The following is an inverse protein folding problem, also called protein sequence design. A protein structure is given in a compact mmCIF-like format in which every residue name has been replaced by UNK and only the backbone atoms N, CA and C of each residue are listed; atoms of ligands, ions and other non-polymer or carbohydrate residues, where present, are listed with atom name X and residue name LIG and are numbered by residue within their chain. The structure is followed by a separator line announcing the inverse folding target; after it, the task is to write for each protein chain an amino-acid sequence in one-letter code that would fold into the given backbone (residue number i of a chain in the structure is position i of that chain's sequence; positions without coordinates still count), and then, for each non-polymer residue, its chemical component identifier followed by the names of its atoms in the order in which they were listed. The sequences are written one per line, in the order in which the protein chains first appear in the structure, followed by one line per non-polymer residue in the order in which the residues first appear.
data_IF_407700292505
#
_entry.id   IF_407700292505
#
_cell.length_a   1.000
_cell.length_b   1.000
_cell.length_c   1.000
_cell.angle_alpha   90.00
_cell.angle_beta   90.00
_cell.angle_gamma   90.00
#
_symmetry.space_group_name_H-M   'P 1'
#
loop_
_entity.id
_entity.type
_entity.pdbx_description
1 polymer ?
#
# COMPACT_ATOMS: atom_id res chain seq x y z
N UNK A 1 -27.90 42.39 23.53
CA UNK A 1 -28.89 41.19 23.48
C UNK A 1 -27.56 40.08 22.42
N UNK A 2 -27.13 39.44 23.14
CA UNK A 2 -25.76 38.33 22.44
C UNK A 2 -26.57 37.27 21.64
N UNK A 3 -26.20 37.24 20.57
CA UNK A 3 -27.15 35.95 19.41
C UNK A 3 -25.83 34.71 20.46
N UNK A 4 -26.60 33.71 20.45
CA UNK A 4 -25.73 32.54 21.14
C UNK A 4 -24.89 32.02 19.78
N UNK A 5 -23.70 32.11 20.47
CA UNK A 5 -22.82 30.74 19.21
C UNK A 5 -23.37 29.64 19.04
N UNK A 6 -24.06 29.21 17.91
CA UNK A 6 -23.97 27.70 17.82
C UNK A 6 -22.72 26.57 17.78
N UNK A 7 -23.34 26.38 18.76
CA UNK A 7 -22.30 25.17 19.29
C UNK A 7 -22.13 24.19 17.80
N UNK A 8 -21.18 24.36 17.27
CA UNK A 8 -20.74 24.05 15.55
C UNK A 8 -20.06 22.24 16.34
N UNK A 9 -21.28 21.18 16.34
CA UNK A 9 -20.69 19.72 16.90
C UNK A 9 -19.54 19.49 15.85
N UNK A 10 -18.49 19.37 16.65
CA UNK A 10 -17.30 18.54 15.77
C UNK A 10 -17.83 17.55 14.50
N UNK A 11 -17.34 17.85 13.19
CA UNK A 11 -17.47 16.67 12.36
C UNK A 11 -17.40 15.01 13.04
N UNK A 12 -18.22 14.45 12.88
CA UNK A 12 -18.52 12.84 13.05
C UNK A 12 -17.07 12.50 11.95
N UNK A 13 -16.06 11.79 12.55
CA UNK A 13 -15.04 11.56 11.40
C UNK A 13 -15.52 10.47 10.76
N UNK A 14 -15.33 10.39 9.43
CA UNK A 14 -15.62 9.95 8.26
C UNK A 14 -14.99 8.65 8.59
N UNK A 15 -16.19 7.44 8.59
CA UNK A 15 -15.66 6.27 8.64
C UNK A 15 -15.29 5.61 7.14
N UNK A 16 -13.91 5.09 7.09
CA UNK A 16 -13.21 4.19 6.01
C UNK A 16 -13.27 2.82 6.23
N UNK A 17 -14.18 2.53 5.01
CA UNK A 17 -13.84 0.70 4.37
C UNK A 17 -12.53 0.79 4.07
N UNK A 18 -11.31 -0.39 4.38
CA UNK A 18 -10.09 -0.96 3.49
C UNK A 18 -10.27 -1.72 2.81
N UNK A 19 -10.59 -2.15 1.39
CA UNK A 19 -10.38 -3.27 1.44
C UNK A 19 -8.93 -3.50 0.29
N UNK A 20 -7.84 -4.42 0.97
CA UNK A 20 -6.97 -4.67 0.17
C UNK A 20 -6.65 -5.93 -0.40
N UNK A 21 -7.16 -6.16 -1.48
CA UNK A 21 -6.59 -7.26 -2.43
C UNK A 21 -5.63 -7.94 -2.84
N UNK A 22 -5.23 -9.27 -2.05
CA UNK A 22 -3.98 -9.52 -1.76
C UNK A 22 -4.61 -10.61 -2.87
N UNK A 23 -3.01 -11.25 -3.39
CA UNK A 23 -3.14 -12.59 -4.01
C UNK A 23 -3.84 -13.90 -2.82
N UNK A 24 -3.88 -13.91 -2.31
CA UNK A 24 -4.49 -15.17 -1.29
C UNK A 24 -5.80 -14.55 -0.77
N UNK A 25 -5.46 -13.81 -0.14
CA UNK A 25 -6.81 -13.04 0.68
C UNK A 25 -7.39 -11.40 0.00
N UNK A 26 -8.43 -11.27 0.28
CA UNK A 26 -8.59 -9.74 0.50
C UNK A 26 -9.16 -9.33 2.12
N UNK A 27 -8.50 -8.56 2.83
CA UNK A 27 -8.69 -7.65 3.94
C UNK A 27 -9.26 -6.75 4.06
N UNK A 28 -10.25 -6.84 4.94
CA UNK A 28 -10.87 -5.72 5.47
C UNK A 28 -11.28 -5.21 6.84
N UNK A 29 -10.76 -4.25 6.82
CA UNK A 29 -11.10 -3.53 8.25
C UNK A 29 -11.14 -1.94 7.83
N UNK A 30 -12.14 -1.83 8.76
CA UNK A 30 -12.75 -0.08 8.84
C UNK A 30 -12.42 0.62 10.02
N UNK A 31 -12.02 1.93 9.59
CA UNK A 31 -11.59 2.83 10.46
C UNK A 31 -12.01 3.33 11.70
N UNK A 32 -11.39 3.33 12.90
CA UNK A 32 -12.07 3.30 14.32
C UNK A 32 -11.96 2.12 14.73
N UNK A 33 -12.07 0.93 14.01
CA UNK A 33 -12.30 -0.64 14.09
C UNK A 33 -10.51 -1.63 14.49
N UNK A 34 -9.94 -2.51 15.27
CA UNK A 34 -9.17 -3.19 15.26
C UNK A 34 -9.21 -4.70 14.78
N UNK A 35 -10.64 -4.73 14.66
CA UNK A 35 -11.05 -6.26 13.65
C UNK A 35 -10.92 -6.17 12.02
N UNK A 36 -10.13 -7.34 11.88
CA UNK A 36 -9.56 -7.31 10.30
C UNK A 36 -10.45 -9.03 10.01
N UNK A 37 -11.38 -8.40 9.04
CA UNK A 37 -11.47 -9.33 8.33
C UNK A 37 -11.17 -9.94 7.17
N UNK A 38 -11.08 -11.25 6.54
CA UNK A 38 -10.71 -11.88 5.35
C UNK A 38 -11.29 -12.60 4.51
N UNK A 39 -11.71 -12.30 3.65
CA UNK A 39 -12.29 -13.76 2.29
C UNK A 39 -11.07 -13.91 1.41
N UNK A 40 -11.60 -15.38 1.07
CA UNK A 40 -10.56 -16.03 -0.13
C UNK A 40 -10.32 -15.09 -1.44
N UNK A 41 -9.26 -15.02 -2.06
CA UNK A 41 -9.07 -14.53 -3.08
C UNK A 41 -8.12 -15.42 -4.02
N UNK A 42 -7.72 -15.31 -5.49
CA UNK A 42 -7.01 -16.54 -5.61
C UNK A 42 -7.94 -15.73 -7.87
N UNK A 43 -7.28 -16.78 -8.10
CA UNK A 43 -7.86 -16.84 -9.87
C UNK A 43 -9.15 -16.87 -10.06
N UNK A 44 -9.42 -17.26 -8.94
CA UNK A 44 -11.37 -17.66 -9.64
C UNK A 44 -12.24 -16.18 -8.88
N UNK A 45 -12.01 -15.21 -8.28
CA UNK A 45 -12.27 -14.27 -7.51
C UNK A 45 -12.27 -13.48 -8.76
N UNK A 46 -13.89 -12.87 -9.30
CA UNK A 46 -14.11 -11.76 -10.13
C UNK A 46 -14.30 -10.29 -9.49
N UNK A 47 -14.40 -9.16 -10.20
CA UNK A 47 -14.69 -7.78 -9.20
C UNK A 47 -16.29 -8.49 -8.91
N UNK A 48 -17.35 -8.82 -9.32
CA UNK A 48 -18.92 -8.97 -9.06
C UNK A 48 -18.20 -9.68 -8.04
N UNK A 49 -17.81 -11.12 -7.50
CA UNK A 49 -17.89 -11.83 -6.48
C UNK A 49 -17.19 -11.30 -5.23
N UNK A 50 -16.14 -10.20 -5.57
CA UNK A 50 -15.67 -9.70 -4.70
C UNK A 50 -16.06 -8.77 -3.99
N UNK A 51 -17.05 -7.85 -4.71
CA UNK A 51 -18.30 -6.73 -4.64
C UNK A 51 -19.23 -7.52 -3.37
N UNK A 52 -19.87 -8.94 -3.66
CA UNK A 52 -20.50 -9.49 -3.10
C UNK A 52 -20.29 -9.83 -1.82
N UNK A 53 -19.06 -10.84 -1.94
CA UNK A 53 -18.10 -11.16 -0.68
C UNK A 53 -18.02 -9.94 0.47
N UNK A 54 -17.53 -8.87 -0.39
CA UNK A 54 -17.43 -8.00 1.07
C UNK A 54 -18.69 -7.47 1.62
N UNK A 55 -19.65 -7.35 0.80
CA UNK A 55 -20.65 -6.85 1.48
C UNK A 55 -21.42 -7.80 2.26
N UNK A 56 -21.26 -9.00 2.14
CA UNK A 56 -21.81 -9.91 3.25
C UNK A 56 -21.09 -9.80 4.41
N UNK A 57 -19.44 -10.21 4.15
CA UNK A 57 -18.75 -9.65 5.25
C UNK A 57 -18.74 -8.53 5.98
N UNK A 58 -18.49 -7.57 5.45
CA UNK A 58 -19.27 -6.36 6.04
C UNK A 58 -20.71 -5.70 6.31
N UNK A 59 -21.55 -6.52 6.33
CA UNK A 59 -22.95 -6.44 6.87
C UNK A 59 -23.49 -5.50 8.08
N UNK A 60 -22.52 -5.97 9.11
CA UNK A 60 -22.85 -5.46 10.44
C UNK A 60 -22.05 -4.18 10.29
N UNK A 61 -20.85 -3.69 9.63
CA UNK A 61 -20.12 -2.69 9.43
C UNK A 61 -20.28 -1.63 9.13
N UNK A 62 -20.46 -0.17 9.41
CA UNK A 62 -21.00 1.23 9.28
C UNK A 62 -19.64 1.59 8.69
N UNK A 63 -19.49 2.35 7.56
CA UNK A 63 -18.47 3.10 6.62
C UNK A 63 -19.16 4.08 5.83
N UNK A 64 -18.96 5.25 5.64
CA UNK A 64 -19.19 6.07 4.39
C UNK A 64 -18.51 6.25 3.00
N UNK A 65 -17.62 5.62 3.28
CA UNK A 65 -15.98 5.32 2.23
C UNK A 65 -15.40 4.14 1.78
N UNK A 66 -14.79 3.62 0.78
CA UNK A 66 -13.86 2.46 0.02
C UNK A 66 -12.36 2.85 -0.03
N UNK A 67 -11.39 2.83 0.41
CA UNK A 67 -10.35 2.37 0.00
C UNK A 67 -9.60 1.14 -0.32
N UNK A 68 -10.04 0.97 -1.88
CA UNK A 68 -9.48 -0.36 -2.20
C UNK A 68 -8.19 -0.28 -2.66
N UNK A 69 -7.33 -0.94 -2.13
CA UNK A 69 -5.81 -1.32 -2.79
C UNK A 69 -5.96 -2.58 -3.65
N UNK A 70 -5.38 -2.39 -4.76
CA UNK A 70 -5.46 -3.07 -5.72
C UNK A 70 -4.45 -3.74 -6.33
N UNK A 71 -4.07 -5.12 -6.67
CA UNK A 71 -3.15 -5.78 -7.10
C UNK A 71 -2.82 -5.58 -8.59
N UNK A 72 -2.21 -4.30 -8.96
CA UNK A 72 -1.82 -3.78 -10.26
C UNK A 72 -2.05 -2.43 -10.78
N UNK A 73 -1.75 -2.50 -11.95
CA UNK A 73 -1.64 -1.04 -12.55
C UNK A 73 -3.44 0.12 -12.60
N UNK A 74 -3.07 0.71 -11.65
CA UNK A 74 -4.00 2.13 -11.35
C UNK A 74 -3.52 3.19 -12.00
N UNK A 75 -4.07 3.62 -12.66
CA UNK A 75 -3.91 5.42 -13.55
C UNK A 75 -5.64 5.95 -13.36
N UNK A 76 -5.23 7.23 -12.61
CA UNK A 76 -6.32 7.98 -12.32
C UNK A 76 -7.77 7.61 -11.51
N UNK A 77 -7.14 6.41 -10.74
CA UNK A 77 -8.12 6.20 -9.84
C UNK A 77 -8.60 4.97 -10.60
N UNK A 78 -8.38 4.93 -12.10
CA UNK A 78 -9.18 3.75 -12.36
C UNK A 78 -7.79 2.40 -12.78
N UNK A 79 -8.26 1.15 -12.92
CA UNK A 79 -7.56 0.04 -13.55
C UNK A 79 -7.15 -0.18 -14.82
N UNK A 80 -6.13 -0.15 -15.33
CA UNK A 80 -5.73 -0.40 -16.41
C UNK A 80 -5.39 -1.71 -17.32
N UNK A 81 -5.37 -2.58 -16.90
CA UNK A 81 -5.18 -3.97 -17.21
C UNK A 81 -5.84 -4.91 -16.12
N UNK A 82 -6.24 -5.78 -16.57
CA UNK A 82 -6.69 -7.16 -15.91
C UNK A 82 -5.84 -7.68 -14.53
N UNK A 83 -6.11 -8.34 -13.57
CA UNK A 83 -4.96 -8.15 -12.55
C UNK A 83 -4.22 -9.87 -12.83
N UNK A 84 -2.93 -10.30 -13.22
CA UNK A 84 -2.56 -11.38 -13.24
C UNK A 84 -3.07 -12.60 -12.86
N UNK A 85 -3.46 -12.07 -11.55
CA UNK A 85 -3.21 -13.61 -10.47
C UNK A 85 -4.41 -13.65 -9.90
N UNK A 86 -5.58 -13.07 -10.68
CA UNK A 86 -7.10 -13.19 -10.56
C UNK A 86 -7.84 -13.26 -11.64
N UNK A 87 -9.16 -13.46 -11.47
CA UNK A 87 -10.05 -13.60 -12.60
C UNK A 87 -9.87 -12.64 -13.60
N UNK A 88 -10.96 -12.03 -14.85
CA UNK A 88 -10.84 -11.19 -15.36
C UNK A 88 -12.37 -10.42 -14.91
N UNK A 89 -12.54 -9.34 -15.72
CA UNK A 89 -13.90 -8.76 -15.61
C UNK A 89 -14.00 -7.57 -14.39
N UNK A 90 -12.30 -6.88 -14.40
CA UNK A 90 -12.31 -5.79 -13.48
C UNK A 90 -12.18 -4.87 -13.87
N UNK A 91 -11.54 -4.07 -15.48
CA UNK A 91 -11.33 -2.78 -15.79
C UNK A 91 -12.42 -1.98 -15.97
N UNK A 92 -13.44 -2.28 -16.43
CA UNK A 92 -14.50 -1.61 -16.74
C UNK A 92 -15.97 -1.59 -15.32
N UNK A 93 -15.23 -2.84 -14.61
CA UNK A 93 -16.30 -2.61 -13.28
C UNK A 93 -16.72 -1.32 -12.87
N UNK A 94 -17.69 -0.69 -12.06
CA UNK A 94 -18.45 -0.08 -11.42
C UNK A 94 -18.13 0.06 -10.01
N UNK A 95 -17.13 0.11 -9.13
CA UNK A 95 -17.30 0.02 -7.70
C UNK A 95 -17.92 0.88 -7.40
N UNK A 96 -18.10 2.29 -7.41
CA UNK A 96 -19.24 3.17 -6.73
C UNK A 96 -20.16 2.86 -7.04
N UNK A 97 -20.78 2.54 -8.00
CA UNK A 97 -22.39 1.77 -8.03
C UNK A 97 -22.67 0.44 -7.91
N UNK A 98 -21.53 -0.28 -7.46
CA UNK A 98 -21.55 -1.41 -7.05
C UNK A 98 -21.50 -1.60 -5.40
N UNK A 99 -21.15 -0.92 -4.66
CA UNK A 99 -21.27 -0.51 -3.57
C UNK A 99 -22.22 0.26 -2.81
N UNK A 100 -22.45 1.54 -3.87
CA UNK A 100 -23.55 2.36 -3.30
C UNK A 100 -22.68 3.37 -2.56
N UNK A 101 -21.48 3.29 -2.78
CA UNK A 101 -20.42 4.31 -1.73
C UNK A 101 -19.17 5.26 -2.52
N UNK A 102 -18.70 5.93 -2.41
CA UNK A 102 -17.42 6.42 -2.99
C UNK A 102 -15.95 5.63 -2.69
N UNK A 103 -15.79 5.32 -3.73
CA UNK A 103 -14.88 4.37 -3.86
C UNK A 103 -13.16 5.09 -4.46
N UNK A 104 -12.24 4.91 -3.80
CA UNK A 104 -11.04 5.38 -4.44
C UNK A 104 -9.86 4.26 -4.49
N UNK A 105 -9.33 4.45 -5.55
CA UNK A 105 -8.93 2.83 -6.00
C UNK A 105 -7.44 3.48 -5.81
N UNK A 106 -6.49 2.20 -5.45
CA UNK A 106 -5.11 2.76 -5.43
C UNK A 106 -4.36 1.60 -5.78
N UNK A 107 -2.89 1.36 -5.85
CA UNK A 107 -2.05 0.01 -5.97
C UNK A 107 -2.20 -0.15 -4.39
N UNK A 108 -2.11 -1.38 -4.72
CA UNK A 108 -1.90 -2.20 -2.77
C UNK A 108 -0.67 -1.56 -2.46
N UNK A 109 0.37 -2.24 -3.17
CA UNK A 109 1.97 -1.78 -2.33
C UNK A 109 1.92 0.05 -2.38
N UNK A 110 1.33 0.89 -2.64
CA UNK A 110 1.07 2.06 -2.62
C UNK A 110 -0.23 2.54 -1.51
N UNK A 111 -0.67 1.65 -1.87
CA UNK A 111 -2.09 1.95 -0.05
C UNK A 111 -1.22 1.84 1.17
N UNK A 112 -0.10 0.74 0.92
CA UNK A 112 0.68 0.44 2.30
C UNK A 112 1.93 0.98 2.09
N UNK A 113 2.30 1.93 1.49
CA UNK A 113 3.77 2.68 1.80
C UNK A 113 2.90 3.72 1.79
N UNK A 114 1.51 4.59 1.54
CA UNK A 114 0.72 6.03 2.43
C UNK A 114 0.53 5.80 3.84
N UNK A 115 0.54 4.32 4.23
CA UNK A 115 0.43 3.82 5.87
C UNK A 115 1.40 4.02 6.34
N UNK A 116 2.54 3.47 5.91
CA UNK A 116 4.36 3.83 6.64
C UNK A 116 4.80 5.14 6.58
N UNK A 117 4.41 5.78 5.65
CA UNK A 117 5.34 6.95 5.27
C UNK A 117 5.13 8.10 6.45
N UNK A 118 5.79 8.23 6.64
CA UNK A 118 6.42 9.49 7.73
C UNK A 118 6.84 11.02 7.11
N UNK A 119 7.77 11.11 7.15
CA UNK A 119 9.25 11.87 6.06
C UNK A 119 9.79 11.45 4.89
N UNK A 120 10.75 12.13 4.23
CA UNK A 120 11.88 12.27 3.34
C UNK A 120 11.45 11.52 2.22
N UNK A 121 12.39 10.72 1.63
CA UNK A 121 12.37 9.65 0.88
C UNK A 121 12.40 8.10 0.91
N UNK A 122 10.95 7.88 0.98
CA UNK A 122 10.97 6.68 1.37
C UNK A 122 10.52 5.19 0.62
N UNK A 123 11.00 4.15 0.45
CA UNK A 123 10.96 3.23 -0.34
C UNK A 123 10.15 2.20 0.70
N UNK A 124 9.21 1.45 0.02
CA UNK A 124 8.45 0.36 0.31
C UNK A 124 8.58 -0.57 -0.74
N UNK A 125 8.93 -1.92 0.36
CA UNK A 125 8.95 -3.16 -0.58
C UNK A 125 8.11 -4.17 0.08
N UNK A 126 7.03 -4.90 -0.70
CA UNK A 126 6.10 -6.32 -0.12
C UNK A 126 6.72 -7.30 -0.27
N UNK A 127 6.95 -8.13 0.37
CA UNK A 127 7.44 -9.60 -0.26
C UNK A 127 6.11 -10.51 0.01
N UNK A 128 5.29 -11.13 -0.83
CA UNK A 128 4.00 -11.48 -0.51
C UNK A 128 4.04 -13.16 -1.90
N UNK A 129 2.89 -13.02 -2.19
CA UNK A 129 2.63 -13.85 -3.47
C UNK A 129 3.57 -13.00 -4.71
N UNK A 130 3.17 -11.55 -4.55
CA UNK A 130 4.05 -10.79 -5.94
C UNK A 130 5.11 -10.08 -4.66
N UNK A 131 6.27 -9.11 -5.70
CA UNK A 131 6.65 -8.23 -5.35
C UNK A 131 5.99 -6.91 -5.32
N UNK A 132 5.35 -6.31 -4.50
CA UNK A 132 5.01 -4.92 -4.85
C UNK A 132 6.04 -3.77 -3.97
N UNK A 133 6.34 -2.93 -4.48
CA UNK A 133 6.82 -1.49 -4.70
C UNK A 133 6.44 -0.36 -4.57
N UNK A 134 6.21 0.76 -3.50
CA UNK A 134 6.28 2.01 -3.49
C UNK A 134 7.36 2.97 -3.32
N UNK A 135 7.68 4.01 -4.22
CA UNK A 135 8.40 4.90 -3.33
C UNK A 135 7.43 6.42 -3.01
N UNK A 136 8.04 6.47 -2.17
CA UNK A 136 7.50 8.23 -1.76
C UNK A 136 8.25 9.11 -1.11
N UNK A 137 8.27 10.68 -2.26
CA UNK A 137 8.97 11.42 -2.56
C UNK A 137 8.03 12.85 -2.16
N UNK A 138 8.59 13.89 -1.35
CA UNK A 138 7.87 15.03 -1.33
C UNK A 138 6.39 15.06 -1.74
N UNK A 139 5.53 13.91 -0.48
CA UNK A 139 4.32 13.99 -0.38
C UNK A 139 3.62 13.09 -1.57
N UNK A 140 4.55 12.66 -2.87
CA UNK A 140 4.30 12.50 -4.11
C UNK A 140 4.07 10.43 -3.46
N UNK A 141 2.87 9.46 -3.85
CA UNK A 141 3.83 8.12 -4.04
C UNK A 141 3.29 7.76 -5.26
N UNK A 142 4.33 6.81 -5.80
CA UNK A 142 4.93 6.04 -6.86
C UNK A 142 4.97 4.40 -6.88
N UNK A 143 4.27 4.09 -7.52
CA UNK A 143 3.72 2.48 -7.39
C UNK A 143 4.88 1.93 -8.45
N UNK A 144 5.66 1.18 -8.12
CA UNK A 144 6.84 0.62 -8.94
C UNK A 144 6.55 -1.03 -9.27
N UNK A 145 6.43 -1.18 -10.15
CA UNK A 145 6.52 -3.07 -10.76
C UNK A 145 8.03 -3.56 -10.62
N UNK A 146 8.03 -4.33 -9.25
CA UNK A 146 9.74 -4.40 -9.16
C UNK A 146 10.18 -6.21 -9.85
N UNK A 147 8.34 -6.84 -9.87
CA UNK A 147 8.44 -8.11 -10.07
C UNK A 147 9.06 -8.63 -11.55
N UNK A 148 9.22 -7.86 -12.49
CA UNK A 148 10.22 -8.19 -14.16
C UNK A 148 11.55 -7.75 -14.17
N UNK A 149 12.39 -7.15 -13.17
CA UNK A 149 13.50 -6.98 -12.84
C UNK A 149 14.25 -8.00 -12.71
N UNK A 150 15.49 -8.06 -13.85
CA UNK A 150 16.54 -9.18 -13.73
C UNK A 150 16.99 -9.37 -12.88
N UNK A 151 17.25 -10.51 -11.62
CA UNK A 151 17.87 -10.86 -10.72
C UNK A 151 18.78 -11.44 -11.13
N UNK A 152 18.61 -12.12 -11.91
CA UNK A 152 19.88 -13.26 -12.75
C UNK A 152 19.55 -13.65 -14.74
N UNK A 153 20.74 -14.27 -14.46
CA UNK A 153 20.63 -14.46 -16.79
C UNK A 153 19.09 -14.70 -17.01
N UNK A 154 18.25 -15.99 -15.88
CA UNK A 154 17.68 -16.39 -15.70
C UNK A 154 16.29 -16.75 -14.54
N UNK A 155 16.51 -15.29 -13.93
CA UNK A 155 15.50 -15.10 -12.74
C UNK A 155 15.26 -13.76 -12.74
N UNK A 156 14.01 -13.49 -12.24
CA UNK A 156 13.43 -11.99 -11.88
C UNK A 156 13.19 -11.61 -10.10
N UNK A 157 12.40 -10.87 -10.50
CA UNK A 157 12.05 -10.38 -8.56
C UNK A 157 11.08 -11.62 -8.16
N UNK A 158 10.42 -11.48 -9.39
CA UNK A 158 9.24 -12.56 -8.74
C UNK A 158 9.77 -13.50 -8.72
N UNK A 159 10.18 -14.48 -9.57
CA UNK A 159 10.53 -15.44 -9.08
C UNK A 159 11.82 -16.33 -8.33
N UNK A 160 12.39 -15.44 -7.69
CA UNK A 160 12.99 -15.43 -6.20
C UNK A 160 12.80 -14.53 -4.99
N UNK A 161 11.86 -13.76 -5.05
CA UNK A 161 11.70 -13.07 -3.51
C UNK A 161 10.26 -13.35 -3.09
N UNK A 162 9.35 -13.70 -3.89
CA UNK A 162 7.75 -14.40 -3.20
C UNK A 162 7.99 -15.56 -2.45
N UNK A 163 6.68 -15.55 -2.14
CA UNK A 163 6.21 -16.54 -0.93
C UNK A 163 6.59 -17.81 -1.53
N UNK A 164 6.41 -17.98 -2.91
CA UNK A 164 6.14 -19.55 -3.26
C UNK A 164 8.14 -19.67 -3.87
N UNK A 165 9.11 -18.69 -4.26
CA UNK A 165 10.40 -18.68 -4.26
C UNK A 165 10.83 -18.89 -2.74
N UNK A 166 10.32 -18.52 -1.22
CA UNK A 166 10.88 -19.15 -0.39
C UNK A 166 10.58 -20.84 -0.41
N UNK A 167 9.68 -20.96 -0.41
CA UNK A 167 9.10 -22.59 -0.27
C UNK A 167 9.68 -23.74 -1.24
N UNK A 168 10.54 -23.12 -2.43
CA UNK A 168 10.77 -23.89 -3.36
C UNK A 168 12.30 -24.05 -3.33
N UNK A 169 13.13 -22.66 -2.98
CA UNK A 169 14.48 -22.26 -2.82
C UNK A 169 15.07 -23.00 -1.38
N UNK A 170 13.67 -22.83 -0.22
CA UNK A 170 14.18 -22.72 1.35
C UNK A 170 15.11 -21.36 1.69
N UNK A 171 14.32 -21.78 3.25
CA UNK A 171 13.84 -19.90 3.89
C UNK A 171 15.70 -19.48 3.30
N UNK A 172 16.95 -20.03 4.11
CA UNK A 172 18.08 -19.56 3.88
C UNK A 172 18.67 -18.60 2.95
N UNK A 173 18.20 -19.17 1.41
CA UNK A 173 18.47 -19.13 0.13
C UNK A 173 17.40 -17.73 -0.11
N UNK A 174 16.21 -17.68 0.20
CA UNK A 174 15.19 -16.87 -0.37
C UNK A 174 15.86 -15.54 0.61
N UNK A 175 16.22 -15.77 1.81
CA UNK A 175 16.82 -14.83 2.70
C UNK A 175 17.58 -13.73 2.41
N UNK A 176 18.84 -14.47 1.76
CA UNK A 176 19.97 -13.81 1.11
C UNK A 176 19.66 -13.28 -0.41
N UNK A 177 18.30 -13.62 -1.21
CA UNK A 177 18.13 -12.94 -2.01
C UNK A 177 17.50 -11.85 -1.93
N UNK A 178 16.61 -11.80 -0.84
CA UNK A 178 15.67 -10.57 -0.59
C UNK A 178 16.83 -9.85 0.07
N UNK A 179 17.92 -9.53 0.84
CA UNK A 179 19.05 -8.96 1.35
C UNK A 179 19.81 -8.32 0.04
N UNK A 180 19.99 -8.77 -0.78
CA UNK A 180 20.56 -8.46 -1.73
C UNK A 180 20.01 -7.58 -2.84
N UNK A 181 19.12 -8.19 -2.97
CA UNK A 181 17.71 -6.82 -3.98
C UNK A 181 16.95 -6.20 -2.65
N UNK A 182 16.92 -5.74 -2.00
CA UNK A 182 16.94 -4.46 -0.85
C UNK A 182 18.02 -3.84 -0.84
N UNK A 183 19.11 -4.04 -0.57
CA UNK A 183 20.47 -3.28 -1.08
C UNK A 183 20.35 -2.79 -2.26
N UNK A 184 20.72 -3.79 -3.27
CA UNK A 184 20.36 -2.62 -4.73
C UNK A 184 19.36 -1.60 -4.72
N UNK A 185 18.16 -1.77 -4.03
CA UNK A 185 17.19 -0.96 -4.53
C UNK A 185 17.46 0.52 -3.71
N UNK A 186 17.75 -0.02 -2.24
CA UNK A 186 18.81 1.33 -1.65
C UNK A 186 19.68 2.17 -2.16
N UNK A 187 20.58 1.32 -3.49
CA UNK A 187 21.36 2.20 -4.10
C UNK A 187 21.33 2.61 -5.15
N UNK A 188 19.93 2.06 -5.57
CA UNK A 188 19.01 3.19 -7.13
C UNK A 188 18.36 4.00 -6.49
N UNK A 189 17.67 3.88 -5.80
CA UNK A 189 16.86 4.87 -5.36
C UNK A 189 16.98 5.71 -3.59
N UNK A 190 17.82 5.80 -3.28
CA UNK A 190 18.35 6.30 -2.01
C UNK A 190 17.65 6.86 -1.58
N UNK A 191 16.77 5.73 -0.76
CA UNK A 191 15.45 6.50 0.27
C UNK A 191 16.67 6.64 1.74
N UNK A 192 15.70 7.38 2.41
CA UNK A 192 16.18 7.85 3.60
C UNK A 192 15.30 6.62 4.73
N UNK A 193 14.63 5.83 4.17
CA UNK A 193 13.74 4.97 5.51
C UNK A 193 13.34 4.02 4.30
N UNK A 194 13.68 2.61 4.53
CA UNK A 194 13.26 1.51 3.76
C UNK A 194 12.15 0.52 4.63
N UNK A 195 10.64 0.44 4.19
CA UNK A 195 10.20 -0.47 5.24
C UNK A 195 9.90 -1.65 4.52
N UNK A 196 10.09 -2.82 5.09
CA UNK A 196 9.79 -3.97 4.76
C UNK A 196 8.41 -4.35 4.84
N UNK A 197 7.28 -4.72 4.17
CA UNK A 197 6.35 -5.39 4.09
C UNK A 197 5.46 -6.63 2.83
N UNK A 198 4.18 -6.85 3.35
CA UNK A 198 3.94 -8.34 2.74
C UNK A 198 4.25 -9.89 3.44
N UNK A 199 3.12 -10.52 3.52
CA UNK A 199 3.23 -11.72 4.56
C UNK A 199 4.38 -12.26 5.34
N UNK A 200 5.74 -12.12 4.26
CA UNK A 200 7.09 -12.73 4.25
C UNK A 200 7.70 -12.05 4.93
N UNK A 201 7.38 -10.42 5.49
CA UNK A 201 7.79 -9.73 6.20
C UNK A 201 8.41 -10.15 7.56
N UNK A 202 7.37 -10.89 8.00
CA UNK A 202 7.65 -11.23 9.78
C UNK A 202 8.23 -12.52 9.88
N UNK A 203 8.93 -13.22 9.04
CA UNK A 203 9.63 -14.24 8.84
C UNK A 203 11.34 -13.87 8.13
N UNK A 204 11.50 -12.45 8.31
CA UNK A 204 12.66 -11.88 7.40
C UNK A 204 13.31 -11.30 8.95
N UNK A 205 14.54 -12.45 9.33
CA UNK A 205 15.04 -12.18 10.57
C UNK A 205 16.84 -12.58 10.38
N UNK A 206 17.52 -11.81 10.64
CA UNK A 206 17.06 -10.37 10.70
C UNK A 206 16.82 -9.53 9.71
N UNK A 207 16.50 -8.28 9.85
CA UNK A 207 16.48 -7.65 8.06
C UNK A 207 17.11 -6.72 8.07
N UNK A 208 17.03 -6.58 6.99
CA UNK A 208 18.47 -6.40 5.94
C UNK A 208 18.29 -4.66 6.81
N UNK A 209 20.07 -3.98 6.32
CA UNK A 209 20.38 -2.65 6.81
C UNK A 209 19.38 -1.40 6.37
N UNK A 210 19.43 -0.94 7.23
CA UNK A 210 18.46 0.32 7.21
C UNK A 210 16.89 0.21 6.83
N UNK A 211 16.70 -1.06 7.15
CA UNK A 211 15.24 -1.61 7.14
C UNK A 211 14.30 -1.21 8.25
N UNK A 212 12.95 -1.47 8.32
CA UNK A 212 12.22 -1.71 9.76
C UNK A 212 10.78 -2.06 8.68
N UNK A 213 10.21 -2.70 10.00
CA UNK A 213 8.97 -3.73 9.27
C UNK A 213 8.14 -3.00 9.28
N UNK A 214 6.94 -2.71 8.45
CA UNK A 214 5.55 -2.65 8.37
C UNK A 214 4.64 -3.17 9.61
N UNK A 215 3.86 -2.26 9.92
CA UNK A 215 2.69 -3.31 10.98
C UNK A 215 2.07 -3.82 9.84
N UNK A 216 0.90 -5.00 10.41
CA UNK A 216 -0.13 -5.30 10.08
C UNK A 216 -1.14 -4.59 10.03
N UNK A 217 -1.59 -3.48 11.03
CA UNK A 217 -2.35 -2.91 11.28
C UNK A 217 -2.16 -1.95 10.25
N UNK A 218 -1.02 -1.01 9.94
CA UNK A 218 -1.17 0.05 9.27
C UNK A 218 -1.45 0.22 7.61
N UNK A 219 -2.32 -0.56 7.18
CA UNK A 219 -2.95 -0.91 6.27
C UNK A 219 -4.22 0.23 6.09
N UNK A 220 -4.80 0.01 7.16
CA UNK A 220 -5.85 1.02 7.45
C UNK A 220 -5.83 2.46 7.61
N UNK A 221 -4.21 3.01 8.29
CA UNK A 221 -3.87 4.45 8.20
C UNK A 221 -3.82 4.81 6.59
N UNK A 222 -3.28 3.88 5.67
CA UNK A 222 -3.00 4.41 4.34
C UNK A 222 -4.30 4.45 3.80
N UNK A 223 -5.89 3.72 3.99
CA UNK A 223 -6.96 3.84 3.99
C UNK A 223 -7.64 5.26 4.19
N UNK A 224 -7.18 5.59 5.22
CA UNK A 224 -7.84 6.90 5.50
C UNK A 224 -6.96 8.21 5.42
N UNK A 225 -5.77 7.89 4.94
CA UNK A 225 -4.79 9.25 4.58
C UNK A 225 -5.18 9.52 3.10
N UNK A 226 -6.42 8.43 1.91
CA UNK A 226 -6.48 9.11 0.57
C UNK A 226 -8.15 9.76 0.98
N UNK A 227 -8.54 9.84 2.12
CA UNK A 227 -9.12 10.46 2.38
C UNK A 227 -9.52 11.52 3.18
N UNK A 228 -8.52 11.90 3.85
CA UNK A 228 -7.88 12.80 4.85
C UNK A 228 -7.27 14.44 3.57
N UNK A 229 -8.35 15.34 3.90
CA UNK A 229 -7.91 16.54 3.11
C UNK A 229 -8.83 16.24 1.89
N UNK A 230 -10.10 16.40 2.19
CA UNK A 230 -11.08 15.86 0.86
C UNK A 230 -11.15 16.69 -0.29
N UNK A 231 -11.42 18.47 0.50
CA UNK A 231 -11.39 19.25 0.18
C UNK A 231 -10.02 20.22 -0.60
N UNK A 232 -8.84 19.05 -0.56
CA UNK A 232 -7.12 19.48 -1.12
C UNK A 232 -6.37 18.29 -1.13
N UNK A 233 -6.80 17.19 -1.68
CA UNK A 233 -5.90 16.61 -3.09
C UNK A 233 -5.27 15.53 -2.42
N UNK A 234 -5.47 14.33 -1.71
CA UNK A 234 -4.74 12.72 -2.35
C UNK A 234 -5.89 12.72 -4.50
N UNK A 235 -5.18 13.77 -4.92
CA UNK A 235 -5.68 13.32 -6.36
C UNK A 235 -4.88 12.24 -6.84
N UNK A 236 -5.35 11.54 -7.87
CA UNK A 236 -4.25 10.77 -8.85
C UNK A 236 -4.27 11.50 -10.15
N UNK A 237 -2.62 11.76 -10.41
CA UNK A 237 -2.08 12.17 -11.62
C UNK A 237 -1.30 10.90 -12.00
N UNK A 238 -2.06 10.53 -13.40
CA UNK A 238 -1.81 9.25 -14.12
C UNK A 238 -1.65 8.05 -13.04
N UNK A 239 -0.45 7.77 -12.85
CA UNK A 239 -0.11 6.04 -11.67
C UNK A 239 0.64 7.01 -10.58
N UNK A 240 0.83 8.24 -10.22
CA UNK A 240 1.29 8.95 -9.05
C UNK A 240 -0.19 9.09 -8.19
N UNK A 241 0.31 9.17 -6.93
CA UNK A 241 -0.46 9.84 -5.56
C UNK A 241 0.06 11.01 -5.06
N UNK A 242 -0.72 11.82 -5.29
CA UNK A 242 -0.05 13.28 -4.66
C UNK A 242 -0.65 13.37 -3.15
N UNK A 243 0.05 13.09 -1.79
CA UNK A 243 -0.64 13.24 -0.80
C UNK A 243 -0.72 14.66 0.48
N UNK A 244 -1.47 15.23 1.02
CA UNK A 244 -1.16 16.16 1.82
C UNK A 244 -0.84 15.80 3.12
N UNK A 245 0.56 15.71 3.24
CA UNK A 245 1.42 15.83 4.63
C UNK A 245 0.94 17.18 5.15
N UNK A 246 0.23 17.73 5.90
CA UNK A 246 0.52 18.57 7.19
C UNK A 246 1.35 18.44 7.76
N UNK A 247 2.41 19.48 7.28
CA UNK A 247 3.61 19.88 7.44
C UNK A 247 4.05 19.94 9.22
N UNK A 248 4.91 18.53 9.70
CA UNK A 248 4.78 18.52 10.72
C UNK A 248 6.01 20.03 11.40
N UNK A 249 5.68 20.49 12.34
CA UNK A 249 6.52 21.93 12.85
C UNK A 249 7.45 21.61 13.26
N UNK A 250 8.19 20.49 13.24
CA UNK A 250 9.38 19.88 13.41
C UNK A 250 10.43 21.03 12.54
N UNK A 251 11.18 21.66 12.94
CA UNK A 251 12.56 22.04 12.02
C UNK A 251 13.30 21.11 11.70
N UNK A 252 13.62 21.42 10.36
CA UNK A 252 14.56 20.36 9.34
C UNK A 252 15.89 20.32 10.57
N UNK A 253 16.29 18.67 10.60
CA UNK A 253 17.68 18.80 11.21
C UNK A 253 18.20 18.34 10.08
N UNK A 254 19.83 19.31 10.31
CA UNK A 254 20.60 19.07 9.13
C UNK A 254 21.36 17.68 8.69
N UNK A 255 21.37 17.30 7.37
CA UNK A 255 21.66 16.19 7.20
C UNK A 255 22.80 15.55 8.09
N UNK A 256 23.21 14.65 8.17
CA UNK A 256 25.01 14.01 8.89
C UNK A 256 25.36 13.85 7.96
N UNK A 257 26.08 13.96 6.90
CA UNK A 257 26.91 14.05 5.67
C UNK A 257 27.66 15.26 5.66
N UNK A 258 28.60 15.70 6.44
CA UNK A 258 29.62 16.36 5.76
C UNK A 258 30.15 15.60 4.58
N UNK A 259 30.44 15.15 3.53
CA UNK A 259 31.49 14.78 2.60
C UNK A 259 32.50 14.99 3.30
N UNK A 260 33.65 14.01 4.10
CA UNK A 260 35.45 13.98 4.36
C UNK A 260 35.39 13.97 2.62
N UNK A 261 36.19 14.96 2.59
CA UNK A 261 37.05 15.36 1.25
C UNK A 261 37.93 14.40 1.41
N UNK A 262 38.36 13.10 -0.02
CA UNK A 262 39.55 12.46 -0.02
C UNK A 262 40.39 13.29 -1.26
N UNK A 263 41.06 13.17 -0.57
CA UNK A 263 42.59 13.96 -0.41
C UNK A 263 43.69 12.63 -1.09
#
# INVERSE_FOLDING_TARGET
MGIPMANRRAPIPMKVLMIDIGGSNVKLMVSGDTEMRKIPSGRELTARKMVSEVKAATADWDFDVISLGFPGLVKDGRLVREPLNLSGGWLRFDFQRAFARPVRIINDAALHALANYEKGRMLFVGFGTSVGAALVADSVIIPVELGLIPFSRRNTFMSRLTKEARRQNGHKRWQRDVFAAVLLLQDIFWPDDTVIGGGNAKVLDPLPARCRRASNLDGIKGAVRLWEGADRLAKPHGTTWRINMHPSRSKPTPPPHALAQVA
#
